data_IF_907171819683
#
_entry.id   IF_907171819683
#
_cell.length_a   1.000
_cell.length_b   1.000
_cell.length_c   1.000
_cell.angle_alpha   90.00
_cell.angle_beta   90.00
_cell.angle_gamma   90.00
#
_symmetry.space_group_name_H-M   'P 1'
#
loop_
_entity.id
_entity.type
_entity.pdbx_description
1 polymer ?
#
# COMPACT_ATOMS: atom_id res chain seq x y z
N UNK A 1 -7.16 6.32 -14.12
CA UNK A 1 -6.15 5.66 -14.24
C UNK A 1 -5.97 4.19 -13.80
N UNK A 2 -6.59 3.59 -12.68
CA UNK A 2 -6.35 2.05 -12.55
C UNK A 2 -7.57 1.30 -12.78
N UNK A 3 -8.64 2.37 -12.77
CA UNK A 3 -9.99 1.88 -13.49
C UNK A 3 -9.25 1.61 -14.77
N UNK A 4 -8.72 2.42 -15.24
CA UNK A 4 -8.67 2.58 -16.81
C UNK A 4 -7.69 1.56 -17.71
N UNK A 5 -6.90 1.12 -16.62
CA UNK A 5 -6.04 -0.33 -16.90
C UNK A 5 -6.56 -1.52 -16.63
N UNK A 6 -7.49 -1.74 -16.15
CA UNK A 6 -8.83 -2.67 -15.69
C UNK A 6 -7.64 -3.44 -14.78
N UNK A 7 -7.40 -2.37 -13.88
CA UNK A 7 -6.40 -2.82 -12.88
C UNK A 7 -7.16 -3.39 -11.73
N UNK A 8 -7.89 -4.05 -10.97
CA UNK A 8 -8.87 -4.12 -10.24
C UNK A 8 -8.22 -3.71 -8.71
N UNK A 9 -8.96 -2.52 -8.32
CA UNK A 9 -8.73 -1.58 -6.70
C UNK A 9 -8.03 -3.02 -5.58
N UNK A 10 -8.30 -4.27 -5.47
CA UNK A 10 -8.21 -5.22 -4.88
C UNK A 10 -6.96 -5.85 -5.16
N UNK A 11 -6.18 -6.00 -6.89
CA UNK A 11 -5.01 -5.92 -6.94
C UNK A 11 -3.65 -5.24 -6.52
N UNK A 12 -4.46 -3.98 -5.86
CA UNK A 12 -3.46 -2.18 -5.63
C UNK A 12 -3.46 -2.42 -4.16
N UNK A 13 -4.44 -2.75 -3.81
CA UNK A 13 -4.82 -2.67 -1.88
C UNK A 13 -3.92 -3.82 -1.20
N UNK A 14 -3.87 -4.94 -1.78
CA UNK A 14 -3.34 -5.79 -1.58
C UNK A 14 -1.43 -5.61 -1.20
N UNK A 15 -1.22 -5.77 -2.29
CA UNK A 15 0.46 -5.41 -2.72
C UNK A 15 0.86 -3.90 -1.07
N UNK A 16 -0.10 -2.69 -1.32
CA UNK A 16 -0.14 -1.68 -0.91
C UNK A 16 -0.02 -2.07 0.67
N UNK A 17 -0.85 -2.77 1.05
CA UNK A 17 -1.67 -3.18 2.67
C UNK A 17 -0.39 -4.17 3.16
N UNK A 18 0.46 -4.77 2.42
CA UNK A 18 1.58 -5.63 2.70
C UNK A 18 2.60 -4.69 2.74
N UNK A 19 2.84 -3.69 1.66
CA UNK A 19 4.05 -3.22 1.82
C UNK A 19 3.84 -2.12 3.32
N UNK A 20 2.41 -1.81 3.89
CA UNK A 20 2.55 -1.01 4.83
C UNK A 20 2.33 -1.61 6.24
N UNK A 21 1.93 -3.08 6.33
CA UNK A 21 2.11 -3.39 7.83
C UNK A 21 2.54 -4.62 7.58
N UNK A 22 3.15 -5.36 6.83
CA UNK A 22 4.21 -6.54 6.11
C UNK A 22 3.19 -7.49 6.74
N UNK A 23 2.32 -7.55 7.39
CA UNK A 23 0.80 -8.77 7.26
C UNK A 23 -0.56 -8.32 6.84
N UNK A 24 -1.22 -9.26 6.09
CA UNK A 24 -2.69 -9.02 5.47
C UNK A 24 -3.46 -8.59 6.89
N UNK A 25 -3.21 -7.94 7.99
CA UNK A 25 -4.26 -8.26 9.14
C UNK A 25 -4.16 -7.20 9.73
N UNK A 26 -5.01 -5.98 10.14
CA UNK A 26 -4.75 -5.03 10.84
C UNK A 26 -5.82 -4.32 10.43
N UNK A 27 -6.13 -2.79 10.73
CA UNK A 27 -7.00 -2.06 10.04
C UNK A 27 -6.95 -1.33 8.70
N UNK A 28 -8.11 -0.53 8.72
CA UNK A 28 -7.98 0.16 7.13
C UNK A 28 -6.84 0.94 6.65
N UNK A 29 -6.49 0.50 5.34
CA UNK A 29 -5.19 0.69 4.35
C UNK A 29 -4.99 2.52 4.74
N UNK A 30 -5.96 2.92 4.69
CA UNK A 30 -5.81 4.86 5.02
C UNK A 30 -5.96 4.55 6.27
N UNK A 31 -6.25 4.20 7.44
CA UNK A 31 -5.64 4.65 8.99
C UNK A 31 -4.56 4.50 9.38
N UNK A 32 -3.70 2.96 8.57
CA UNK A 32 -2.46 2.65 8.26
C UNK A 32 -1.85 3.76 8.22
N UNK A 33 -1.62 4.43 6.78
CA UNK A 33 -1.30 5.71 6.17
C UNK A 33 -1.22 6.61 7.08
N UNK A 34 -2.27 6.83 7.62
CA UNK A 34 -2.63 8.22 8.33
C UNK A 34 -1.64 8.07 9.70
N UNK A 35 -1.84 7.05 10.20
CA UNK A 35 -0.93 6.27 11.74
C UNK A 35 0.45 6.65 11.39
N UNK A 36 1.25 5.93 10.33
CA UNK A 36 2.16 5.70 9.71
C UNK A 36 3.26 6.98 9.43
N UNK A 37 1.78 7.68 9.15
CA UNK A 37 2.56 9.58 8.18
C UNK A 37 2.80 9.11 7.13
N UNK A 38 2.78 10.27 6.24
CA UNK A 38 3.02 10.36 4.78
C UNK A 38 4.70 9.99 4.51
N UNK A 39 5.79 10.52 5.09
CA UNK A 39 6.63 10.36 4.65
C UNK A 39 7.35 8.63 5.02
N UNK A 40 6.68 8.23 5.79
CA UNK A 40 6.95 6.52 6.31
C UNK A 40 6.35 5.88 5.17
N UNK A 41 4.85 6.45 4.82
CA UNK A 41 4.27 5.41 3.87
C UNK A 41 4.63 5.52 2.33
N UNK A 42 5.50 6.74 2.03
CA UNK A 42 6.19 7.07 0.54
C UNK A 42 7.49 5.77 0.93
N UNK A 43 8.37 6.05 1.45
CA UNK A 43 9.33 5.65 1.81
C UNK A 43 9.45 4.12 1.71
N UNK A 44 8.19 3.31 2.33
CA UNK A 44 7.69 2.02 2.26
C UNK A 44 7.55 0.97 1.14
N UNK A 45 6.29 2.41 0.36
CA UNK A 45 6.34 1.79 -0.86
C UNK A 45 7.22 1.91 -2.48
N UNK A 46 8.40 2.87 -1.86
CA UNK A 46 9.75 2.88 -2.29
C UNK A 46 10.79 2.14 -2.40
N UNK A 47 10.28 1.52 -1.03
CA UNK A 47 11.35 -0.01 -0.77
C UNK A 47 10.60 -1.10 -1.68
N UNK A 48 9.13 -1.25 -1.59
CA UNK A 48 8.60 -2.11 -2.15
C UNK A 48 8.82 -2.45 -3.91
N UNK A 49 8.48 -1.35 -4.65
CA UNK A 49 8.58 -0.87 -5.61
C UNK A 49 10.33 -1.43 -5.89
N UNK A 50 11.70 -1.00 -5.10
CA UNK A 50 12.95 -1.56 -5.53
C UNK A 50 13.04 -2.56 -5.45
N UNK A 51 12.14 -3.55 -4.84
CA UNK A 51 12.80 -5.05 -4.53
C UNK A 51 11.86 -5.65 -5.15
N UNK A 52 11.28 -5.10 -6.05
CA UNK A 52 10.50 -6.01 -7.42
C UNK A 52 10.94 -5.46 -8.54
#
# INVERSE_FOLDING_TARGET
>A
WITSNEIGFGKVMMPLRLALVGALQGPDVFDIMFMIGKAETVKRIQQIVSIL
#
